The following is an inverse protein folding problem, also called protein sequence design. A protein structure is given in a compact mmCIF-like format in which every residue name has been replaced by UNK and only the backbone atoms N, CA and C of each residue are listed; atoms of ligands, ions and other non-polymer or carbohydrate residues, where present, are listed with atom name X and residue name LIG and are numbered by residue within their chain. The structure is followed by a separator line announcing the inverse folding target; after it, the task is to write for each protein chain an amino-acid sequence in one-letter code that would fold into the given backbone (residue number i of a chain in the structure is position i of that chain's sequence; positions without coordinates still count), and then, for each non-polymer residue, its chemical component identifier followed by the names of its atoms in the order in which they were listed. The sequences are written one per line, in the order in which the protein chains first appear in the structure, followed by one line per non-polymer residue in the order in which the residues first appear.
data_IF_818226059460
#
_entry.id   IF_818226059460
#
_cell.length_a   1.000
_cell.length_b   1.000
_cell.length_c   1.000
_cell.angle_alpha   90.00
_cell.angle_beta   90.00
_cell.angle_gamma   90.00
#
_symmetry.space_group_name_H-M   'P 1'
#
loop_
_entity.id
_entity.type
_entity.pdbx_description
1 polymer ?
#
# COMPACT_ATOMS: atom_id res chain seq x y z
N UNK A 1 -7.51 19.17 -3.33
CA UNK A 1 -6.82 20.39 -4.25
C UNK A 1 -5.83 20.50 -3.84
N UNK A 2 -5.17 20.83 -5.08
CA UNK A 2 -3.29 21.23 -5.22
C UNK A 2 -2.83 22.43 -3.85
N UNK A 3 -2.09 21.72 -3.20
CA UNK A 3 -1.38 22.62 -2.51
C UNK A 3 -0.70 23.96 -3.36
N UNK A 4 -0.77 25.06 -2.61
CA UNK A 4 -0.42 26.09 -3.43
C UNK A 4 1.45 26.50 -2.80
N UNK A 5 2.02 26.60 -3.32
CA UNK A 5 3.61 27.20 -3.42
C UNK A 5 3.84 27.90 -4.45
N UNK A 6 4.33 28.95 -3.95
CA UNK A 6 5.30 30.74 -4.68
C UNK A 6 4.24 30.71 -5.97
N UNK A 7 2.80 30.67 -5.83
CA UNK A 7 1.53 30.91 -6.68
C UNK A 7 1.54 30.05 -7.53
N UNK A 8 2.00 28.85 -7.25
CA UNK A 8 1.52 27.89 -7.96
C UNK A 8 1.85 26.48 -7.76
N UNK A 9 -0.03 25.76 -8.21
CA UNK A 9 -0.38 24.89 -7.77
C UNK A 9 1.14 23.13 -7.80
N UNK A 10 0.76 22.85 -6.42
CA UNK A 10 1.72 21.64 -6.76
C UNK A 10 1.22 20.17 -6.46
N UNK A 11 1.44 18.76 -6.70
CA UNK A 11 0.91 18.05 -6.63
C UNK A 11 1.86 17.00 -5.37
N UNK A 12 1.03 16.33 -4.67
CA UNK A 12 1.25 15.56 -3.58
C UNK A 12 0.59 13.92 -4.07
N UNK A 13 2.09 13.14 -4.05
CA UNK A 13 1.87 11.75 -4.21
C UNK A 13 2.20 11.07 -2.33
N UNK A 14 0.96 10.11 -2.22
CA UNK A 14 1.40 9.02 -0.87
C UNK A 14 1.03 7.91 -1.15
N UNK A 15 2.83 7.25 -0.94
CA UNK A 15 3.21 5.64 -0.95
C UNK A 15 2.81 4.72 0.28
N UNK A 16 2.04 4.05 0.33
CA UNK A 16 2.01 2.95 1.45
C UNK A 16 2.25 2.03 0.97
N UNK A 17 3.37 1.13 2.15
CA UNK A 17 3.80 -0.13 1.70
C UNK A 17 2.99 -1.18 2.23
N UNK A 18 3.23 -2.82 1.67
CA UNK A 18 3.11 -3.81 2.48
C UNK A 18 3.68 -4.02 3.70
N UNK A 19 2.86 -4.59 4.32
CA UNK A 19 3.09 -5.36 5.95
C UNK A 19 2.17 -5.49 6.95
N UNK A 20 0.87 -5.99 6.25
CA UNK A 20 -0.32 -6.28 7.41
C UNK A 20 -1.09 -4.92 8.30
N UNK A 21 -1.50 -5.69 8.92
CA UNK A 21 -2.26 -4.56 9.96
C UNK A 21 -1.35 -3.74 10.70
N UNK A 22 0.06 -4.10 10.91
CA UNK A 22 1.03 -3.25 11.28
C UNK A 22 1.23 -1.73 10.58
N UNK A 23 1.76 -2.24 9.24
CA UNK A 23 2.15 -1.26 8.29
C UNK A 23 1.06 -0.10 8.19
N UNK A 24 -0.49 -0.65 8.04
CA UNK A 24 -1.89 -0.10 8.08
C UNK A 24 -1.51 1.04 9.20
N UNK A 25 -1.37 0.41 10.32
CA UNK A 25 -1.27 1.83 11.47
C UNK A 25 -0.55 2.54 11.45
N UNK A 26 0.93 2.26 10.75
CA UNK A 26 1.83 2.91 10.80
C UNK A 26 1.20 3.84 9.78
N UNK A 27 0.96 4.00 8.90
CA UNK A 27 -0.02 4.41 7.99
C UNK A 27 -0.73 5.50 8.31
N UNK A 28 -1.44 5.05 9.04
CA UNK A 28 -2.71 5.82 10.01
C UNK A 28 -1.56 6.93 10.66
N UNK A 29 -0.71 7.00 11.31
CA UNK A 29 0.25 7.42 12.45
C UNK A 29 0.63 8.90 10.71
N UNK A 30 1.07 8.41 9.66
CA UNK A 30 1.31 9.24 9.36
C UNK A 30 0.32 9.84 8.27
N UNK A 31 -0.45 9.81 7.80
CA UNK A 31 -2.05 9.96 7.76
C UNK A 31 -2.63 11.15 8.85
N UNK A 32 -2.40 10.63 9.93
CA UNK A 32 -2.70 11.91 10.84
C UNK A 32 -1.85 13.02 11.10
N UNK A 33 -0.57 12.91 10.74
CA UNK A 33 0.28 14.12 10.52
C UNK A 33 -0.02 14.73 9.91
N UNK A 34 0.02 14.27 8.58
CA UNK A 34 -0.84 14.62 7.34
C UNK A 34 -2.07 15.30 7.68
N UNK A 35 -2.90 15.10 8.30
CA UNK A 35 -4.28 16.04 8.66
C UNK A 35 -3.71 17.28 9.30
N UNK A 36 -3.01 16.60 10.32
CA UNK A 36 -2.48 18.45 11.36
C UNK A 36 -1.49 19.17 10.63
N UNK A 37 -1.32 19.03 9.45
CA UNK A 37 -0.73 19.71 8.30
C UNK A 37 -1.69 20.36 7.56
N UNK A 38 -2.52 19.88 7.09
CA UNK A 38 -3.56 20.43 6.76
C UNK A 38 -3.36 19.90 4.72
N UNK A 39 -2.31 19.09 4.86
CA UNK A 39 -1.81 18.11 3.48
C UNK A 39 -2.48 17.17 2.97
N UNK A 40 -3.07 16.23 4.25
CA UNK A 40 -4.29 15.27 3.79
C UNK A 40 -5.39 14.50 2.79
N UNK A 41 -5.82 16.40 2.76
CA UNK A 41 -6.78 16.60 2.29
C UNK A 41 -6.77 17.43 0.86
N UNK A 42 -4.91 17.60 0.94
CA UNK A 42 -4.46 18.00 -0.82
C UNK A 42 -3.49 16.87 -1.44
N UNK A 43 -3.41 15.50 -0.83
CA UNK A 43 -2.62 14.67 -1.35
C UNK A 43 -3.79 14.60 -2.76
N UNK A 44 -3.14 14.24 -3.81
CA UNK A 44 -3.80 14.13 -4.97
C UNK A 44 -3.65 12.58 -5.57
N UNK A 45 -2.86 11.70 -5.00
CA UNK A 45 -2.48 10.51 -5.41
C UNK A 45 -2.30 9.61 -4.09
N UNK A 46 -2.87 8.29 -3.51
CA UNK A 46 -2.54 7.31 -3.00
C UNK A 46 -1.90 6.35 -3.52
N UNK A 47 -0.92 5.12 -3.66
CA UNK A 47 -1.15 4.36 -4.38
C UNK A 47 -0.11 3.25 -2.94
N UNK A 48 -0.85 2.13 -3.10
CA UNK A 48 -1.21 1.41 -2.00
C UNK A 48 -0.77 -0.18 -2.36
N UNK A 49 -0.04 -1.00 -1.25
CA UNK A 49 -0.03 -2.02 -1.23
C UNK A 49 0.13 -2.52 -0.19
N UNK A 50 -1.59 -4.20 -0.16
CA UNK A 50 -0.95 -4.98 0.80
C UNK A 50 -2.01 -4.27 2.10
N UNK A 51 -1.24 -4.02 3.13
CA UNK A 51 -1.34 -3.42 4.65
C UNK A 51 -1.71 -2.21 4.13
N UNK A 52 -1.27 -0.92 3.20
CA UNK A 52 -0.97 -0.21 2.75
C UNK A 52 -2.35 0.15 2.03
N UNK A 53 -2.92 -0.97 1.40
CA UNK A 53 -4.41 -0.56 0.26
C UNK A 53 -5.29 -1.45 1.31
N UNK A 54 -5.40 -1.40 2.51
CA UNK A 54 -6.16 -2.04 3.87
C UNK A 54 -6.26 -0.09 4.02
N UNK A 55 -5.37 0.27 4.42
CA UNK A 55 -5.32 1.77 5.15
C UNK A 55 -5.39 2.86 4.42
N UNK A 56 -5.26 2.92 2.96
CA UNK A 56 -5.12 3.62 1.91
C UNK A 56 -6.89 3.48 1.42
N UNK A 57 -7.13 2.33 0.69
CA UNK A 57 -8.89 2.06 0.34
C UNK A 57 -10.26 2.39 1.43
N UNK A 58 -9.46 2.54 2.86
CA UNK A 58 -10.80 2.55 3.87
C UNK A 58 -10.42 4.47 4.23
N UNK A 59 -9.73 4.73 4.09
CA UNK A 59 -9.31 6.02 3.93
C UNK A 59 -10.38 6.79 2.85
N UNK A 60 -9.85 6.30 1.05
CA UNK A 60 -10.36 6.74 0.38
C UNK A 60 -11.74 6.95 0.22
N UNK A 61 -12.24 5.36 0.61
CA UNK A 61 -14.14 5.01 0.43
C UNK A 61 -14.81 6.27 1.39
N UNK A 62 -13.77 6.65 2.77
CA UNK A 62 -14.51 7.06 3.84
C UNK A 62 -14.09 8.91 3.44
N UNK A 63 -13.56 9.24 2.44
CA UNK A 63 -13.24 10.56 2.30
C UNK A 63 -13.59 11.96 2.81
N UNK A 64 -15.06 11.92 2.22
CA UNK A 64 -15.71 13.30 2.85
C UNK A 64 -15.81 12.90 4.62
N UNK A 65 -15.84 12.22 5.04
CA UNK A 65 -16.06 12.14 6.44
C UNK A 65 -14.86 12.70 7.89
N UNK A 66 -15.14 13.22 8.12
CA UNK A 66 -14.64 13.57 9.23
C UNK A 66 -13.82 12.43 10.31
N UNK A 67 -14.38 11.36 10.60
CA UNK A 67 -14.08 10.25 11.13
C UNK A 67 -13.46 8.99 9.98
N UNK A 68 -12.71 9.69 8.86
CA UNK A 68 -12.02 8.42 8.10
C UNK A 68 -10.79 7.98 8.63
N UNK A 69 -10.17 8.46 9.32
CA UNK A 69 -9.11 8.09 10.25
C UNK A 69 -9.02 6.97 11.34
N UNK A 70 -10.18 7.30 12.15
CA UNK A 70 -10.61 6.47 13.32
C UNK A 70 -11.13 5.60 13.04
N UNK A 71 -11.71 5.49 11.80
CA UNK A 71 -12.91 4.33 11.39
C UNK A 71 -11.42 2.92 11.26
N UNK A 72 -10.43 3.49 10.49
CA UNK A 72 -9.63 2.53 9.88
C UNK A 72 -8.72 2.22 11.34
N UNK A 73 -8.39 3.20 12.57
CA UNK A 73 -7.97 2.94 13.58
C UNK A 73 -9.02 2.53 14.39
N UNK A 74 -10.10 1.97 14.49
CA UNK A 74 -11.24 0.62 15.10
C UNK A 74 -11.29 -0.43 14.25
N UNK A 75 -11.40 -0.81 13.15
CA UNK A 75 -10.82 -1.80 12.38
C UNK A 75 -9.83 -2.79 12.90
N UNK A 76 -8.20 -1.92 12.90
CA UNK A 76 -7.47 -2.57 13.12
C UNK A 76 -7.56 -2.51 14.40
N UNK A 77 -7.90 -2.08 15.54
CA UNK A 77 -7.99 -2.50 16.96
C UNK A 77 -9.02 -3.47 17.48
N UNK A 78 -9.83 -3.62 16.90
CA UNK A 78 -11.10 -4.75 16.83
C UNK A 78 -11.10 -5.89 16.00
N UNK A 79 -10.35 -6.05 15.49
CA UNK A 79 -11.09 -7.25 14.35
C UNK A 79 -9.72 -7.65 13.88
N UNK A 80 -9.18 -9.16 13.46
CA UNK A 80 -8.58 -10.41 13.54
C UNK A 80 -9.10 -11.07 12.33
N UNK A 81 -8.23 -11.24 11.51
CA UNK A 81 -8.43 -12.27 10.17
C UNK A 81 -7.71 -12.90 10.65
N UNK A 82 -8.30 -13.97 10.86
CA UNK A 82 -8.00 -15.27 11.07
C UNK A 82 -8.36 -16.53 9.70
N UNK A 83 -6.66 -15.82 9.41
CA UNK A 83 -5.86 -16.75 8.58
C UNK A 83 -5.99 -18.24 8.50
N UNK A 84 -5.85 -18.94 9.45
CA UNK A 84 -5.62 -20.25 10.20
C UNK A 84 -7.03 -20.96 9.71
N UNK A 85 -7.90 -20.33 9.74
CA UNK A 85 -9.67 -20.43 9.69
C UNK A 85 -10.18 -20.76 8.52
N UNK A 86 -8.69 -20.15 7.75
CA UNK A 86 -9.40 -20.44 5.78
C UNK A 86 -8.48 -21.50 5.74
N UNK A 87 -7.82 -21.77 6.76
CA UNK A 87 -7.17 -23.68 6.21
C UNK A 87 -8.29 -24.57 6.35
N UNK A 88 -9.23 -24.94 6.60
CA UNK A 88 -10.74 -25.42 6.92
C UNK A 88 -11.81 -26.02 6.46
N UNK A 89 -11.33 -27.09 5.74
CA UNK A 89 -13.07 -26.90 5.13
C UNK A 89 -13.55 -26.62 3.38
N UNK A 90 -12.75 -27.38 2.48
CA UNK A 90 -12.95 -27.28 1.20
C UNK A 90 -12.19 -28.18 0.45
N UNK A 91 -12.46 -29.07 -0.64
CA UNK A 91 -12.07 -29.89 -1.29
C UNK A 91 -11.49 -28.92 -2.60
N UNK A 92 -11.24 -28.21 -2.60
CA UNK A 92 -10.63 -27.15 -3.50
C UNK A 92 -10.05 -25.82 -3.11
N UNK A 93 -8.49 -25.95 -1.97
CA UNK A 93 -8.05 -25.06 -1.92
C UNK A 93 -7.20 -23.94 -2.03
N UNK A 94 -7.64 -24.12 -2.97
CA UNK A 94 -6.37 -22.72 -3.47
C UNK A 94 -7.73 -21.84 -3.83
N UNK A 95 -8.79 -21.73 -4.21
CA UNK A 95 -10.31 -20.65 -4.37
C UNK A 95 -10.50 -19.88 -3.11
N UNK A 96 -10.31 -20.54 -1.93
CA UNK A 96 -11.21 -20.24 -0.99
C UNK A 96 -10.79 -19.46 -0.14
N UNK A 97 -9.51 -19.30 -0.13
CA UNK A 97 -8.91 -18.64 1.24
C UNK A 97 -8.50 -17.12 0.52
N UNK A 98 -8.47 -16.77 -0.44
CA UNK A 98 -8.73 -15.60 -1.10
C UNK A 98 -10.04 -14.72 -1.02
N UNK A 99 -10.84 -15.65 -1.04
CA UNK A 99 -12.20 -15.03 -1.48
C UNK A 99 -12.45 -14.93 0.64
N UNK A 100 -12.21 -15.70 1.22
CA UNK A 100 -12.73 -15.59 2.56
C UNK A 100 -11.89 -14.00 2.92
N UNK A 101 -10.87 -14.20 2.44
CA UNK A 101 -10.10 -12.59 2.95
C UNK A 101 -10.63 -11.69 2.85
N UNK A 102 -11.24 -11.59 1.50
CA UNK A 102 -11.84 -10.86 0.10
C UNK A 102 -13.76 -10.29 1.19
N UNK A 103 -14.16 -11.49 1.90
CA UNK A 103 -15.40 -11.15 2.33
C UNK A 103 -14.95 -10.74 4.00
N UNK A 104 -13.79 -10.73 4.23
CA UNK A 104 -13.80 -10.53 5.57
C UNK A 104 -13.40 -8.74 5.24
N UNK A 105 -12.66 -8.62 4.66
CA UNK A 105 -12.34 -7.33 3.95
C UNK A 105 -13.77 -6.17 3.94
N UNK A 106 -14.46 -7.28 3.12
CA UNK A 106 -16.05 -6.63 2.80
C UNK A 106 -17.09 -6.51 3.61
N UNK A 107 -17.35 -7.04 4.44
CA UNK A 107 -17.89 -7.02 5.89
C UNK A 107 -17.49 -6.21 7.01
N UNK A 108 -16.35 -6.27 6.70
CA UNK A 108 -15.69 -4.95 8.16
C UNK A 108 -15.58 -4.04 7.26
N UNK A 109 -15.00 -3.45 6.30
CA UNK A 109 -14.65 -2.33 5.42
C UNK A 109 -15.64 -1.95 4.50
N UNK A 110 -15.82 -2.74 3.76
CA UNK A 110 -16.24 -2.00 2.07
C UNK A 110 -17.40 -2.60 1.75
N UNK A 111 -18.33 -2.93 2.47
CA UNK A 111 -19.97 -3.31 2.21
C UNK A 111 -20.59 -3.43 0.87
N UNK A 112 -20.01 -3.94 0.29
CA UNK A 112 -20.11 -4.50 -1.08
C UNK A 112 -20.34 -3.41 -1.94
N UNK A 113 -19.01 -2.35 -1.65
CA UNK A 113 -18.72 -1.17 -2.19
C UNK A 113 -17.90 -1.34 -3.15
N UNK A 114 -17.61 -0.95 -4.75
CA UNK A 114 -16.74 -1.24 -5.94
C UNK A 114 -15.84 0.16 -6.06
N UNK A 115 -14.64 -0.16 -7.22
CA UNK A 115 -14.22 0.58 -7.07
C UNK A 115 -14.57 2.11 -7.79
N UNK A 116 -15.48 2.62 -7.99
CA UNK A 116 -16.12 3.90 -8.95
C UNK A 116 -16.41 4.49 -7.77
N UNK A 117 -16.92 4.17 -6.51
CA UNK A 117 -17.55 4.80 -5.19
C UNK A 117 -15.87 5.44 -4.96
N UNK A 118 -14.88 5.04 -5.22
CA UNK A 118 -13.90 6.10 -4.84
C UNK A 118 -13.36 7.60 -5.88
N UNK A 119 -14.46 7.50 -6.49
CA UNK A 119 -14.30 8.05 -7.71
C UNK A 119 -13.94 9.87 -6.87
N UNK A 120 -14.87 10.03 -5.76
CA UNK A 120 -14.74 10.87 -4.88
C UNK A 120 -13.54 11.81 -4.12
N UNK A 121 -12.62 10.83 -4.01
CA UNK A 121 -11.31 11.18 -3.56
C UNK A 121 -10.44 11.09 -4.22
N UNK A 122 -8.67 10.81 -3.37
CA UNK A 122 -7.96 11.15 -4.64
C UNK A 122 -7.44 10.18 -5.36
N UNK A 123 -6.65 10.10 -6.28
CA UNK A 123 -6.42 9.13 -7.38
C UNK A 123 -5.95 8.09 -6.77
N UNK A 124 -6.57 6.66 -6.62
CA UNK A 124 -5.82 5.55 -5.65
C UNK A 124 -5.37 4.13 -6.51
N UNK A 125 -4.46 3.84 -6.24
CA UNK A 125 -3.66 2.70 -7.03
C UNK A 125 -3.68 1.75 -5.93
N UNK A 126 -4.75 0.37 -5.72
CA UNK A 126 -4.05 -0.86 -5.36
C UNK A 126 -3.58 -1.65 -6.39
N UNK A 127 -2.12 -1.74 -5.59
CA UNK A 127 -1.47 -2.80 -6.52
C UNK A 127 -1.06 -4.45 -6.44
N UNK A 128 -1.18 -4.95 -7.32
CA UNK A 128 -0.68 -6.58 -7.36
C UNK A 128 0.23 -6.96 -8.59
N UNK A 129 0.38 -8.04 -8.56
CA UNK A 129 1.36 -8.65 -9.35
C UNK A 129 1.30 -9.46 -10.51
N UNK A 130 1.14 -9.53 -11.69
CA UNK A 130 0.41 -9.99 -12.34
C UNK A 130 1.26 -11.44 -12.71
N UNK A 131 1.36 -13.10 -12.52
CA UNK A 131 1.94 -13.45 -13.01
C UNK A 131 2.38 -13.92 -14.04
N UNK A 132 1.42 -13.83 -14.76
CA UNK A 132 1.32 -14.30 -16.48
C UNK A 132 2.22 -13.48 -17.11
N UNK A 133 2.27 -11.82 -16.83
CA UNK A 133 3.39 -11.05 -17.30
C UNK A 133 4.62 -10.23 -16.69
N UNK A 134 4.70 -10.86 -15.38
CA UNK A 134 5.74 -10.48 -14.79
C UNK A 134 5.60 -8.77 -14.13
N UNK A 135 4.54 -8.19 -14.47
CA UNK A 135 4.24 -6.68 -14.54
C UNK A 135 3.61 -6.19 -13.10
N UNK A 136 3.44 -4.97 -12.48
CA UNK A 136 2.66 -4.32 -12.10
C UNK A 136 1.11 -4.33 -12.43
N UNK A 137 0.44 -4.85 -11.78
CA UNK A 137 -0.65 -4.72 -12.20
C UNK A 137 -1.89 -3.86 -11.13
N UNK A 138 -2.50 -3.35 -11.69
CA UNK A 138 -3.04 -1.76 -10.81
C UNK A 138 -4.18 -2.20 -10.81
N UNK A 139 -4.91 -1.98 -9.70
CA UNK A 139 -6.33 -1.40 -9.55
C UNK A 139 -6.21 0.47 -9.35
N UNK A 140 -7.53 0.73 -10.19
CA UNK A 140 -6.95 2.78 -9.94
C UNK A 140 -8.59 3.47 -10.28
N UNK A 141 -8.37 3.86 -9.32
CA UNK A 141 -9.92 4.53 -9.11
C UNK A 141 -9.99 6.08 -8.78
N UNK A 142 -10.34 7.26 -8.45
CA UNK A 142 -9.82 8.33 -7.99
C UNK A 142 -9.74 9.70 -8.67
N UNK A 143 -10.43 10.86 -8.54
CA UNK A 143 -9.94 11.81 -9.25
C UNK A 143 -10.77 12.62 -10.23
N UNK A 144 -11.97 11.87 -10.27
CA UNK A 144 -13.33 12.54 -11.66
C UNK A 144 -12.38 11.88 -12.62
N UNK A 145 -11.12 10.36 -12.69
CA UNK A 145 -10.85 10.48 -13.57
C UNK A 145 -11.36 8.60 -13.75
N UNK A 146 -10.56 7.93 -14.82
CA UNK A 146 -11.27 6.78 -15.21
C UNK A 146 -10.44 5.30 -14.51
N UNK A 147 -12.04 4.82 -14.20
CA UNK A 147 -11.76 3.75 -13.11
C UNK A 147 -11.03 2.66 -14.00
N UNK A 148 -9.67 1.87 -14.32
CA UNK A 148 -9.92 0.89 -15.02
C UNK A 148 -8.75 -0.22 -14.15
N UNK A 149 -8.60 -1.31 -14.72
CA UNK A 149 -7.53 -2.54 -14.10
C UNK A 149 -6.59 -2.98 -15.05
N UNK A 150 -5.63 -3.35 -14.85
CA UNK A 150 -4.78 -3.88 -16.11
C UNK A 150 -3.11 -3.57 -15.76
N UNK A 151 -2.54 -3.98 -16.47
CA UNK A 151 -1.12 -3.56 -16.87
C UNK A 151 -0.51 -3.40 -18.10
N UNK A 152 0.53 -2.72 -18.45
CA UNK A 152 0.98 -2.15 -19.28
C UNK A 152 1.13 -2.77 -20.70
N UNK A 153 0.99 -4.59 -20.74
CA UNK A 153 1.28 -5.49 -21.09
C UNK A 153 0.17 -5.52 -22.26
N UNK A 154 -0.57 -5.78 -21.25
CA UNK A 154 -2.14 -6.78 -21.77
C UNK A 154 -2.95 -5.35 -21.98
N UNK A 155 -3.06 -3.84 -21.37
CA UNK A 155 -3.53 -3.24 -21.27
C UNK A 155 -4.68 -2.89 -20.38
N UNK A 156 -5.65 -2.29 -20.66
CA UNK A 156 -6.21 -1.57 -19.12
C UNK A 156 -7.65 -2.02 -20.02
N UNK A 157 -8.59 -2.64 -18.66
CA UNK A 157 -10.19 -2.65 -18.74
C UNK A 157 -10.84 -1.89 -18.00
N UNK A 158 -11.87 -1.42 -17.92
CA UNK A 158 -12.87 -0.91 -17.10
C UNK A 158 -13.17 -1.68 -16.40
N UNK A 159 -13.21 -0.73 -14.69
CA UNK A 159 -13.01 -1.57 -13.16
C UNK A 159 -14.38 -0.82 -12.44
N UNK A 160 -15.47 0.12 -13.14
CA UNK A 160 -15.89 0.31 -12.38
C UNK A 160 -17.03 -0.41 -11.02
N UNK A 161 -17.22 -1.67 -11.78
CA UNK A 161 -18.08 -2.62 -11.16
C UNK A 161 -17.02 -3.64 -9.71
N UNK A 162 -15.55 -3.35 -10.13
CA UNK A 162 -14.80 -4.20 -9.22
C UNK A 162 -14.87 -4.27 -8.18
N UNK A 163 -15.41 -5.12 -7.13
CA UNK A 163 -15.25 -5.14 -5.62
C UNK A 163 -14.31 -4.58 -5.04
N UNK A 164 -14.10 -2.99 -3.70
CA UNK A 164 -12.82 -2.93 -3.72
C UNK A 164 -12.06 -4.07 -2.47
N UNK A 165 -13.17 -4.53 -2.29
CA UNK A 165 -12.55 -6.11 -1.18
C UNK A 165 -11.57 -6.95 -2.08
N UNK A 166 -11.32 -7.29 -3.30
CA UNK A 166 -11.66 -8.51 -3.97
C UNK A 166 -9.93 -7.63 -4.46
N UNK A 167 -9.68 -6.24 -4.98
CA UNK A 167 -8.85 -5.47 -4.75
C UNK A 167 -7.58 -5.18 -3.72
N UNK A 168 -8.23 -4.86 -3.00
CA UNK A 168 -7.27 -4.87 -1.67
C UNK A 168 -6.45 -6.45 -1.37
N UNK A 169 -7.52 -7.37 -1.57
CA UNK A 169 -7.77 -8.45 -1.12
C UNK A 169 -6.12 -9.11 -1.88
N UNK A 170 -6.39 -9.27 -3.63
CA UNK A 170 -5.47 -9.13 -4.51
C UNK A 170 -4.06 -8.28 -3.97
N UNK A 171 -4.21 -7.45 -3.65
CA UNK A 171 -2.61 -6.31 -3.11
C UNK A 171 -2.10 -7.03 -1.91
N UNK A 172 -2.82 -7.88 -1.54
CA UNK A 172 -2.38 -8.78 -0.16
C UNK A 172 -2.16 -10.05 -0.22
N UNK A 173 -2.55 -10.68 -1.68
CA UNK A 173 -2.45 -12.15 -1.79
C UNK A 173 -0.64 -12.52 -1.90
N UNK A 174 -0.31 -12.18 -0.53
CA UNK A 174 1.50 -12.81 -0.45
C UNK A 174 1.60 -14.26 -0.42
N UNK A 175 2.56 -14.91 -0.87
CA UNK A 175 2.69 -16.44 -1.21
C UNK A 175 4.26 -16.54 0.05
N UNK A 176 3.77 -17.73 0.69
CA UNK A 176 2.67 -18.98 0.66
C UNK A 176 1.41 -18.84 1.38
N UNK A 177 0.90 -17.45 2.03
CA UNK A 177 -0.16 -17.48 2.58
C UNK A 177 -1.24 -17.22 1.85
N UNK A 178 -1.51 -16.57 0.85
CA UNK A 178 -2.50 -16.59 0.25
C UNK A 178 -2.46 -16.62 -1.54
N UNK A 179 -3.29 -17.90 -1.86
CA UNK A 179 -3.22 -18.11 -3.22
C UNK A 179 -3.65 -16.88 -4.38
N UNK A 180 -2.87 -17.02 -5.38
CA UNK A 180 -3.57 -15.78 -6.33
C UNK A 180 -4.95 -15.67 -6.67
N UNK A 181 -5.33 -14.11 -6.77
CA UNK A 181 -6.79 -13.87 -7.77
C UNK A 181 -6.63 -14.51 -9.13
N UNK A 182 -7.56 -15.34 -9.26
CA UNK A 182 -7.94 -15.51 -10.79
C UNK A 182 -8.64 -14.44 -11.81
N UNK A 183 -8.42 -13.71 -12.53
CA UNK A 183 -9.29 -13.25 -13.61
C UNK A 183 -9.29 -13.63 -15.09
N UNK A 184 -10.55 -14.23 -15.53
CA UNK A 184 -10.57 -14.57 -16.20
C UNK A 184 -11.12 -13.14 -17.64
N UNK A 185 -11.60 -13.95 -18.76
CA UNK A 185 -11.86 -12.75 -19.91
C UNK A 185 -13.03 -12.26 -19.39
N UNK A 186 -14.04 -12.36 -19.03
CA UNK A 186 -15.38 -11.57 -18.42
C UNK A 186 -15.23 -10.80 -17.59
N UNK A 187 -14.64 -11.49 -16.77
CA UNK A 187 -13.63 -10.17 -15.85
C UNK A 187 -12.53 -9.11 -15.94
N UNK A 188 -11.87 -9.17 -16.88
CA UNK A 188 -11.13 -8.63 -17.31
C UNK A 188 -10.49 -9.25 -19.00
N UNK A 189 -10.66 -8.77 -20.06
CA UNK A 189 -11.01 -8.64 -21.37
C UNK A 189 -10.03 -9.30 -22.11
N UNK A 190 -8.86 -8.61 -21.35
CA UNK A 190 -7.46 -8.70 -22.05
C UNK A 190 -6.76 -9.57 -21.53
N UNK A 191 -7.03 -10.65 -20.67
CA UNK A 191 -6.91 -12.19 -20.28
C UNK A 191 -7.35 -13.28 -21.32
N UNK A 192 -7.94 -12.65 -22.37
CA UNK A 192 -8.31 -13.42 -23.28
C UNK A 192 -7.70 -14.61 -24.39
N UNK A 193 -6.12 -13.22 -24.65
CA UNK A 193 -4.84 -14.23 -24.83
C UNK A 193 -3.96 -15.20 -24.14
N UNK A 194 -4.82 -15.30 -23.31
CA UNK A 194 -4.51 -16.66 -21.94
C UNK A 194 -4.93 -17.52 -21.38
N UNK A 195 -6.40 -16.82 -21.84
CA UNK A 195 -7.85 -18.01 -21.03
C UNK A 195 -7.78 -17.28 -19.64
N UNK A 196 -6.90 -16.75 -18.52
CA UNK A 196 -6.50 -16.20 -17.57
C UNK A 196 -5.26 -15.97 -17.15
N UNK A 197 -5.55 -14.41 -15.97
CA UNK A 197 -4.06 -14.48 -15.79
C UNK A 197 -4.64 -14.23 -13.70
N UNK A 198 -3.42 -14.60 -13.20
CA UNK A 198 -3.40 -14.65 -11.58
C UNK A 198 -2.59 -13.87 -11.06
N UNK A 199 -3.24 -12.86 -9.60
CA UNK A 199 -2.86 -12.12 -9.20
C UNK A 199 -1.99 -11.95 -7.88
N UNK A 200 -0.54 -11.50 -7.42
CA UNK A 200 -0.03 -11.99 -6.44
C UNK A 200 -0.27 -10.69 -5.82
N UNK A 201 0.08 -10.67 -4.74
CA UNK A 201 0.52 -9.40 -3.60
C UNK A 201 1.15 -8.35 -4.41
N UNK A 202 1.25 -7.31 -4.26
CA UNK A 202 1.81 -6.34 -5.33
C UNK A 202 3.19 -5.86 -4.73
N UNK A 203 3.73 -6.57 -3.53
CA UNK A 203 4.64 -5.99 -3.02
C UNK A 203 6.09 -7.00 -3.79
N UNK A 204 5.62 -8.33 -4.41
CA UNK A 204 6.48 -8.81 -5.30
C UNK A 204 7.01 -8.24 -7.16
N UNK A 205 6.36 -7.76 -7.00
CA UNK A 205 6.83 -6.32 -8.11
C UNK A 205 7.57 -4.98 -7.48
N UNK A 206 6.66 -4.63 -6.54
CA UNK A 206 6.83 -2.93 -6.06
C UNK A 206 6.60 -3.24 -4.75
N UNK A 207 7.08 -3.03 -3.56
CA UNK A 207 6.47 -3.01 -2.10
C UNK A 207 6.03 -1.74 -1.59
N UNK A 208 6.68 -0.47 -2.00
CA UNK A 208 6.87 0.16 -1.65
C UNK A 208 5.72 1.34 -2.67
N UNK A 209 5.50 0.24 -3.41
CA UNK A 209 4.05 1.39 -4.47
C UNK A 209 4.97 2.58 -5.43
N UNK A 210 5.99 2.63 -5.47
CA UNK A 210 6.90 3.39 -6.31
C UNK A 210 6.44 4.08 -7.52
N UNK A 211 6.29 2.68 -8.22
CA UNK A 211 6.03 3.34 -9.98
C UNK A 211 4.91 3.87 -10.10
N UNK A 212 3.67 3.81 -9.34
CA UNK A 212 2.57 4.79 -9.65
C UNK A 212 3.29 6.07 -9.52
N UNK A 213 3.87 6.83 -8.19
CA UNK A 213 4.58 8.32 -8.43
C UNK A 213 5.23 8.38 -9.62
N UNK A 214 5.92 7.79 -10.58
CA UNK A 214 6.88 7.76 -11.18
C UNK A 214 6.70 7.82 -12.68
N UNK A 215 5.34 7.53 -13.00
CA UNK A 215 4.61 7.31 -14.02
C UNK A 215 4.39 8.57 -14.33
N UNK A 216 4.95 9.45 -14.92
CA UNK A 216 4.88 11.12 -14.76
C UNK A 216 3.56 11.68 -16.11
N UNK A 217 4.01 10.76 -17.00
CA UNK A 217 2.63 10.84 -18.16
C UNK A 217 0.82 10.61 -17.70
N UNK A 218 0.91 9.74 -16.42
CA UNK A 218 -0.10 9.49 -16.29
C UNK A 218 -0.72 10.24 -14.36
N UNK A 219 0.17 10.49 -13.82
CA UNK A 219 0.26 10.81 -12.53
C UNK A 219 1.56 11.89 -12.51
N UNK A 220 1.45 13.01 -13.35
CA UNK A 220 2.35 14.32 -12.81
C UNK A 220 2.29 14.65 -11.74
N UNK A 221 3.40 14.55 -10.70
CA UNK A 221 3.21 15.16 -9.19
C UNK A 221 4.53 15.85 -8.90
N UNK A 222 4.57 16.39 -8.02
CA UNK A 222 6.00 17.46 -7.66
C UNK A 222 6.42 17.23 -6.45
N UNK A 223 5.78 16.50 -5.83
CA UNK A 223 6.34 15.82 -4.40
C UNK A 223 5.98 14.41 -4.19
N UNK A 224 6.77 13.47 -3.81
CA UNK A 224 6.64 11.78 -3.05
C UNK A 224 6.72 11.87 -1.57
N UNK A 225 5.70 11.56 -1.16
CA UNK A 225 5.89 10.47 0.28
C UNK A 225 6.29 9.13 0.19
N UNK A 226 6.99 8.64 0.48
CA UNK A 226 6.98 7.54 0.66
C UNK A 226 6.94 6.52 2.01
N UNK A 227 5.93 6.57 2.58
CA UNK A 227 6.26 5.75 3.88
C UNK A 227 6.15 4.26 3.74
N UNK A 228 7.19 3.41 3.95
CA UNK A 228 7.68 2.81 4.42
C UNK A 228 7.61 1.69 5.70
N UNK A 229 6.17 1.16 6.02
CA UNK A 229 5.79 0.08 6.89
C UNK A 229 6.10 -1.55 6.43
N UNK A 230 6.75 -1.45 5.72
CA UNK A 230 7.64 -3.43 5.48
C UNK A 230 8.48 -3.76 6.25
N UNK A 231 8.58 -4.94 6.10
CA UNK A 231 9.12 -5.93 7.62
C UNK A 231 11.14 -5.40 7.03
N UNK A 232 11.85 -5.00 7.82
CA UNK A 232 13.06 -4.79 7.73
C UNK A 232 13.48 -6.09 7.64
N UNK A 233 14.91 -6.23 6.34
CA UNK A 233 16.06 -7.19 6.72
C UNK A 233 16.48 -7.36 8.03
N UNK A 234 16.45 -8.43 8.75
CA UNK A 234 16.89 -9.16 9.67
C UNK A 234 18.33 -9.44 9.26
N UNK A 235 19.41 -9.17 9.82
CA UNK A 235 20.79 -9.47 9.90
C UNK A 235 20.09 -10.90 10.86
N UNK A 236 20.33 -12.14 10.51
CA UNK A 236 20.43 -13.52 11.04
C UNK A 236 22.29 -14.22 11.28
N UNK A 237 22.00 -14.24 12.54
CA UNK A 237 23.49 -14.85 13.04
C UNK A 237 23.56 -16.12 12.70
N UNK A 238 22.40 -16.77 12.33
CA UNK A 238 22.67 -18.37 12.67
C UNK A 238 21.50 -18.42 11.34
N UNK A 239 22.11 -18.44 9.95
CA UNK A 239 21.12 -18.28 8.59
C UNK A 239 20.16 -19.83 8.63
N UNK A 240 19.52 -20.11 7.85
CA UNK A 240 18.96 -21.07 7.55
C UNK A 240 19.60 -22.11 6.30
N UNK A 241 19.36 -23.56 6.51
CA UNK A 241 19.94 -24.57 6.17
C UNK A 241 18.63 -25.79 5.10
N UNK A 242 17.67 -25.10 5.65
CA UNK A 242 16.18 -25.65 4.97
C UNK A 242 15.99 -25.24 3.43
N UNK A 243 15.80 -25.91 2.91
CA UNK A 243 15.58 -25.41 1.09
C UNK A 243 14.47 -24.76 1.14
N UNK A 244 13.26 -24.66 1.64
CA UNK A 244 11.89 -24.03 1.55
C UNK A 244 12.17 -22.80 2.44
N UNK A 245 13.20 -22.73 3.30
CA UNK A 245 13.28 -21.42 4.06
C UNK A 245 14.41 -20.56 3.48
N UNK A 246 15.41 -21.41 2.45
CA UNK A 246 15.92 -20.37 1.41
C UNK A 246 15.38 -19.87 0.53
N UNK A 247 14.34 -20.47 -0.35
CA UNK A 247 13.44 -19.83 -0.79
C UNK A 247 12.86 -18.97 -0.21
N UNK A 248 12.47 -18.95 0.43
CA UNK A 248 12.00 -17.25 1.31
C UNK A 248 12.97 -16.70 1.48
N UNK A 249 13.84 -17.08 2.21
CA UNK A 249 15.11 -15.72 2.63
C UNK A 249 15.95 -15.28 0.77
N UNK A 250 15.87 -16.03 -0.23
CA UNK A 250 16.06 -15.39 -1.47
C UNK A 250 15.21 -14.35 -1.87
N UNK A 251 13.57 -14.34 -1.69
CA UNK A 251 12.81 -13.80 -1.67
C UNK A 251 13.18 -12.36 -1.31
N UNK A 252 13.21 -12.26 0.13
CA UNK A 252 13.35 -11.71 1.29
C UNK A 252 14.55 -10.32 0.61
N UNK A 253 15.74 -11.16 0.72
CA UNK A 253 16.69 -10.72 0.18
C UNK A 253 16.68 -10.04 -1.49
N UNK A 254 16.19 -10.60 -2.59
CA UNK A 254 15.68 -9.56 -3.55
C UNK A 254 14.72 -8.74 -3.28
N UNK A 255 14.03 -8.90 -2.24
CA UNK A 255 12.62 -7.44 -2.45
C UNK A 255 13.48 -6.24 -1.32
N UNK A 256 14.53 -6.98 -0.68
CA UNK A 256 15.35 -5.63 0.01
C UNK A 256 16.57 -5.05 -0.87
N UNK A 257 16.79 -5.34 -1.83
CA UNK A 257 18.13 -5.16 -2.83
C UNK A 257 16.61 -4.13 -3.65
N UNK A 258 15.85 -4.59 -4.31
CA UNK A 258 14.73 -4.01 -5.25
C UNK A 258 14.41 -2.83 -4.49
N UNK A 259 14.29 -2.75 -2.92
CA UNK A 259 13.88 -1.62 -2.33
C UNK A 259 14.38 -0.37 -2.06
N UNK A 260 15.97 -0.89 -1.98
CA UNK A 260 17.00 0.30 -2.16
C UNK A 260 17.14 0.96 -3.71
N UNK A 261 17.18 -0.23 -4.57
CA UNK A 261 17.31 0.65 -6.32
C UNK A 261 15.86 1.42 -6.26
N UNK A 262 14.58 1.10 -5.90
CA UNK A 262 13.83 2.16 -6.17
C UNK A 262 13.63 3.21 -5.59
N UNK A 263 14.57 3.55 -4.28
CA UNK A 263 15.26 4.59 -3.74
C UNK A 263 16.00 5.44 -4.57
N UNK A 264 17.03 4.88 -5.24
CA UNK A 264 17.87 5.52 -5.41
C UNK A 264 17.00 5.81 -6.86
N UNK A 265 16.39 5.18 -7.74
CA UNK A 265 15.77 5.57 -8.67
C UNK A 265 15.20 6.97 -8.57
N UNK A 266 14.04 7.09 -7.75
CA UNK A 266 13.78 8.08 -7.16
C UNK A 266 14.56 9.16 -7.03
N UNK A 267 15.52 8.97 -6.44
CA UNK A 267 16.81 10.40 -6.07
C UNK A 267 16.94 11.21 -7.54
N UNK A 268 17.43 9.57 -8.38
CA UNK A 268 18.03 10.49 -9.27
C UNK A 268 16.93 10.66 -10.77
N UNK A 269 15.92 10.29 -10.51
CA UNK A 269 14.50 10.89 -11.57
C UNK A 269 14.37 11.94 -11.03
N UNK A 270 14.68 12.93 -9.75
CA UNK A 270 14.04 14.29 -9.36
C UNK A 270 15.38 14.61 -9.65
N UNK A 271 16.40 14.47 -9.30
CA UNK A 271 17.85 15.06 -9.83
C UNK A 271 17.79 15.54 -11.40
N UNK A 272 17.51 14.61 -12.60
CA UNK A 272 17.25 14.97 -13.60
C UNK A 272 16.18 15.45 -14.09
N UNK A 273 15.31 16.05 -12.97
CA UNK A 273 14.04 16.95 -13.55
C UNK A 273 12.85 16.07 -13.95
N UNK A 274 13.07 14.74 -14.10
CA UNK A 274 11.82 13.69 -14.65
C UNK A 274 11.23 13.27 -13.50
N UNK A 275 11.00 14.12 -11.99
CA UNK A 275 10.44 12.94 -10.87
C UNK A 275 10.05 13.98 -10.11
N UNK A 276 9.21 13.43 -9.29
CA UNK A 276 9.01 14.42 -7.61
C UNK A 276 10.10 14.41 -7.04
N UNK A 277 9.68 15.72 -5.91
CA UNK A 277 10.81 15.63 -5.36
C UNK A 277 10.46 14.23 -4.09
N UNK A 278 11.63 13.37 -3.53
CA UNK A 278 10.92 12.70 -3.14
C UNK A 278 11.51 12.45 -1.55
N UNK A 279 10.36 12.25 -0.55
CA UNK A 279 10.49 12.50 0.76
C UNK A 279 10.20 10.29 1.37
N UNK A 280 11.44 10.09 1.73
CA UNK A 280 11.38 8.74 2.61
C UNK A 280 11.95 8.30 3.63
N UNK A 281 10.82 7.43 4.66
CA UNK A 281 11.25 6.78 5.35
C UNK A 281 10.80 5.63 5.62
N UNK A 282 11.65 4.57 6.68
CA UNK A 282 10.86 3.50 7.04
C UNK A 282 10.80 2.78 8.20
N UNK A 283 9.96 1.67 8.41
CA UNK A 283 9.81 1.95 9.70
C UNK A 283 10.60 1.51 10.93
N UNK A 284 12.07 1.24 10.75
CA UNK A 284 13.24 1.02 11.30
C UNK A 284 13.83 2.61 11.56
N UNK A 285 13.40 3.20 10.75
CA UNK A 285 14.55 4.68 10.93
C UNK A 285 14.46 5.55 12.20
N UNK A 286 15.55 5.15 12.62
CA UNK A 286 15.63 6.06 14.14
C UNK A 286 15.82 7.68 13.68
N UNK A 287 16.03 7.47 12.75
CA UNK A 287 16.24 9.31 12.30
C UNK A 287 14.55 9.89 11.61
N UNK A 288 14.58 10.55 13.13
CA UNK A 288 12.92 11.28 13.12
C UNK A 288 12.10 10.58 14.30
N UNK A 289 12.55 9.79 14.64
CA UNK A 289 11.50 9.03 15.80
C UNK A 289 11.43 10.12 17.20
N UNK A 290 10.42 9.34 17.84
CA UNK A 290 9.80 10.39 18.91
C UNK A 290 9.97 10.34 19.74
N UNK A 291 10.63 8.89 20.51
CA UNK A 291 11.15 8.22 21.31
C UNK A 291 11.87 7.12 21.15
N UNK A 292 13.15 7.12 21.30
CA UNK A 292 14.35 6.62 21.80
C UNK A 292 13.62 4.98 21.45
N UNK A 293 13.79 3.87 20.84
CA UNK A 293 13.35 2.78 20.57
C UNK A 293 12.24 2.45 20.10
N UNK A 294 11.62 3.61 19.87
CA UNK A 294 10.03 3.48 18.71
C UNK A 294 10.33 2.68 17.43
N UNK A 295 11.72 2.82 16.85
CA UNK A 295 11.94 2.23 15.65
C UNK A 295 11.79 0.38 16.13
N UNK A 296 12.65 0.18 17.01
CA UNK A 296 12.81 -1.36 17.33
C UNK A 296 11.72 -1.87 17.49
N UNK A 297 10.89 -1.25 18.43
CA UNK A 297 9.44 -1.74 18.73
C UNK A 297 8.13 -1.60 17.65
N UNK A 298 8.43 -0.48 16.76
CA UNK A 298 7.00 -0.80 15.69
C UNK A 298 8.09 -1.92 14.57
N UNK A 299 8.94 -2.07 14.41
CA UNK A 299 9.98 -3.39 13.70
C UNK A 299 9.65 -4.50 13.77
N UNK A 300 9.73 -4.97 15.83
CA UNK A 300 9.44 -6.07 16.05
C UNK A 300 7.99 -6.50 15.99
N UNK A 301 6.69 -5.64 15.53
CA UNK A 301 5.30 -6.52 15.51
C UNK A 301 5.35 -6.71 14.20
N UNK A 302 4.47 -8.12 14.29
CA UNK A 302 4.52 -9.21 13.32
C UNK A 302 3.84 -8.55 11.87
N UNK A 303 4.15 -8.75 11.01
CA UNK A 303 3.35 -8.43 9.61
C UNK A 303 2.29 -9.76 9.27
N UNK A 304 1.45 -9.90 10.15
CA UNK A 304 -0.10 -9.91 10.22
C UNK A 304 -1.15 -9.23 10.07
N UNK A 305 -2.18 -10.37 10.09
CA UNK A 305 -3.82 -9.52 10.24
C UNK A 305 -4.58 -9.91 11.31
N UNK A 306 -3.58 -9.52 12.59
CA UNK A 306 -4.06 -9.70 14.14
C UNK A 306 -4.60 -8.58 14.26
N UNK A 307 -5.43 -8.21 15.30
CA UNK A 307 -5.86 -7.13 16.19
C UNK A 307 -4.75 -6.67 16.59
N UNK A 308 -4.36 -5.05 16.88
CA UNK A 308 -3.20 -4.70 17.20
C UNK A 308 -3.87 -4.13 18.90
N UNK A 309 -2.73 -4.63 19.80
CA UNK A 309 -3.17 -4.19 21.38
C UNK A 309 -3.18 -2.67 20.92
N UNK A 310 -3.81 -1.65 22.41
CA UNK A 310 -3.71 -0.25 22.82
C UNK A 310 -2.14 -0.05 22.53
N UNK A 311 -1.31 -0.64 22.67
CA UNK A 311 0.44 -0.38 22.93
C UNK A 311 1.23 -0.36 21.11
N UNK A 312 1.16 -1.46 20.81
CA UNK A 312 0.99 -2.00 19.49
C UNK A 312 0.86 -0.33 18.32
N UNK A 313 -0.72 -0.08 18.91
CA UNK A 313 -1.24 1.05 18.19
C UNK A 313 -0.81 2.29 18.27
N UNK A 314 -0.68 2.45 19.61
CA UNK A 314 0.21 3.82 19.93
C UNK A 314 1.54 4.10 19.50
N UNK A 315 2.53 3.08 19.34
CA UNK A 315 3.98 3.31 19.13
C UNK A 315 3.93 3.30 16.88
N UNK A 316 3.02 2.74 17.58
CA UNK A 316 2.78 2.61 15.16
C UNK A 316 2.75 4.21 14.80
N UNK A 317 1.06 4.49 15.04
CA UNK A 317 0.86 5.86 14.74
C UNK A 317 2.10 6.78 15.30
N UNK A 318 2.13 6.80 16.27
CA UNK A 318 3.01 8.18 17.11
C UNK A 318 4.42 7.81 16.23
N UNK A 319 5.08 6.84 15.43
CA UNK A 319 6.44 6.50 15.22
C UNK A 319 5.76 7.36 13.51
N UNK A 320 5.11 6.46 12.87
CA UNK A 320 4.92 7.14 11.53
C UNK A 320 4.55 8.25 11.53
N UNK A 321 3.72 8.84 12.48
CA UNK A 321 3.69 10.58 12.41
C UNK A 321 5.12 11.28 12.70
N UNK A 322 5.91 10.74 13.66
CA UNK A 322 7.17 11.22 13.89
C UNK A 322 8.13 11.57 12.66
N UNK A 323 8.13 10.27 11.76
CA UNK A 323 8.82 10.12 10.74
C UNK A 323 8.27 11.12 9.68
N UNK A 324 7.31 10.82 9.22
CA UNK A 324 6.50 11.96 8.25
C UNK A 324 6.85 14.08 8.40
N UNK A 325 6.44 13.74 9.56
CA UNK A 325 7.14 15.00 10.07
C UNK A 325 8.71 15.54 10.14
N UNK A 326 9.45 14.55 10.55
CA UNK A 326 10.91 14.61 9.92
C UNK A 326 11.01 14.91 8.80
N UNK A 327 10.53 14.17 7.90
CA UNK A 327 10.87 14.55 6.46
C UNK A 327 10.25 15.35 5.32
N UNK A 328 9.49 15.74 6.09
CA UNK A 328 8.91 16.88 5.73
C UNK A 328 9.43 18.22 6.07
N UNK A 329 9.69 18.73 7.05
CA UNK A 329 10.80 19.53 7.69
C UNK A 329 12.28 19.50 7.36
N UNK A 330 12.71 18.35 6.48
CA UNK A 330 13.86 18.15 6.43
C UNK A 330 14.09 18.52 4.98
N UNK A 331 13.26 17.93 4.06
CA UNK A 331 13.13 17.97 2.60
C UNK A 331 12.17 18.71 1.79
N UNK A 332 10.85 19.26 2.34
CA UNK A 332 9.89 19.97 2.10
C UNK A 332 9.14 20.81 2.81
N UNK A 333 9.70 21.85 3.69
CA UNK A 333 9.35 22.57 4.95
C UNK A 333 8.30 23.40 4.20
N UNK A 334 8.59 24.14 2.62
CA UNK A 334 7.30 24.85 1.95
C UNK A 334 6.39 24.13 1.66
N UNK A 335 5.95 22.62 1.91
CA UNK A 335 4.78 22.14 1.98
C UNK A 335 3.70 22.35 3.73
N UNK A 336 4.19 22.63 4.45
CA UNK A 336 4.51 23.19 5.97
C UNK A 336 3.20 24.52 5.89
N UNK A 337 1.51 24.81 5.81
CA UNK A 337 1.28 26.08 6.38
C UNK A 337 0.74 26.71 4.64
N UNK A 338 1.14 25.62 3.65
CA UNK A 338 0.58 26.09 2.33
C UNK A 338 -0.89 25.19 1.99
#
# INVERSE_FOLDING_TARGET
MSVQISGAPKRIGLALSGGGFRAAAFHLGVMRQLEEFGLLDKVDLFTCVSGGSIAGATVALNWKRADRLDLLEKFLGSQSIAVSSFLGGSLDPFATRLEKLAEAYDKHLFHGKTLSVLNEGPRVYLNATNLATGNLFFFVSGAGKDCVMGDYELQTAPALNFPISHAVAASSAFPPVFPPLRLDEKTYPPAASFEYVTLTDGGVYDNMGINPLLRHQRNQLDYAIVSDGGKPFAIDSRPTESGAIVLKAGLDIMMEQIRGLQFDRMQHRHLAGEGPKPMWFSIDSTNGEAQPGDAAFASAIDTNLRRLSAAEMAVLKRHGAALVKARIGMYAKELIGA
#
